data_IF_311895189243
#
_entry.id   IF_311895189243
#
_cell.length_a   1.000
_cell.length_b   1.000
_cell.length_c   1.000
_cell.angle_alpha   90.00
_cell.angle_beta   90.00
_cell.angle_gamma   90.00
#
_symmetry.space_group_name_H-M   'P 1'
#
loop_
_entity.id
_entity.type
_entity.pdbx_description
1 polymer ?
#
# COMPACT_ATOMS: atom_id res chain seq x y z
N UNK A 1 -2.26 28.81 -9.02
CA UNK A 1 -1.27 28.40 -8.49
C UNK A 1 -1.51 27.34 -7.88
N UNK A 2 -2.30 27.46 -6.81
CA UNK A 2 -2.56 26.33 -6.17
C UNK A 2 -3.27 25.07 -6.47
N UNK A 3 -4.11 24.95 -7.69
CA UNK A 3 -4.60 23.52 -8.71
C UNK A 3 -3.42 22.91 -9.28
N UNK A 4 -2.62 23.72 -9.71
CA UNK A 4 -1.33 22.72 -10.55
C UNK A 4 -0.48 22.48 -8.90
N UNK A 5 -0.27 22.79 -7.95
CA UNK A 5 -0.02 22.49 -6.81
C UNK A 5 -0.05 21.37 -6.06
N UNK A 6 -1.86 21.33 -5.87
CA UNK A 6 -2.80 20.01 -5.59
C UNK A 6 -2.26 19.15 -6.47
N UNK A 7 -2.80 19.30 -7.85
CA UNK A 7 -2.69 18.09 -8.85
C UNK A 7 -1.07 17.32 -8.69
N UNK A 8 -0.06 17.91 -8.80
CA UNK A 8 1.28 17.43 -8.31
C UNK A 8 1.16 16.77 -7.76
N UNK A 9 0.99 17.19 -6.22
CA UNK A 9 1.08 16.57 -4.95
C UNK A 9 -0.31 15.33 -4.55
N UNK A 10 -1.07 15.05 -5.63
CA UNK A 10 -1.97 13.94 -5.50
C UNK A 10 -1.38 12.84 -6.59
N UNK A 11 -0.47 13.91 -7.90
CA UNK A 11 0.13 12.26 -8.85
C UNK A 11 1.57 12.00 -7.49
N UNK A 12 2.06 12.81 -6.89
CA UNK A 12 3.28 11.90 -5.74
C UNK A 12 2.42 10.90 -4.73
N UNK A 13 0.90 11.19 -4.82
CA UNK A 13 0.39 9.80 -3.50
C UNK A 13 0.83 8.71 -4.69
N UNK A 14 0.16 8.93 -6.17
CA UNK A 14 0.33 7.77 -6.95
C UNK A 14 1.75 6.66 -7.03
N UNK A 15 2.29 7.25 -6.33
CA UNK A 15 3.98 6.69 -6.36
C UNK A 15 4.00 5.60 -5.14
N UNK A 16 3.14 5.68 -4.13
CA UNK A 16 3.33 4.37 -3.04
C UNK A 16 2.30 3.28 -3.26
N UNK A 17 1.46 3.70 -3.59
CA UNK A 17 0.39 1.99 -4.48
C UNK A 17 0.82 1.77 -5.74
N UNK A 18 1.48 2.21 -6.10
CA UNK A 18 2.31 1.79 -7.73
C UNK A 18 3.46 0.88 -7.33
N UNK A 19 3.91 1.34 -6.10
CA UNK A 19 5.72 0.89 -5.69
C UNK A 19 4.95 -0.34 -4.81
N UNK A 20 3.77 -0.63 -4.11
CA UNK A 20 3.34 -1.44 -3.74
C UNK A 20 2.30 -3.00 -4.52
N UNK A 21 2.09 -2.03 -5.34
CA UNK A 21 1.62 -3.39 -6.69
C UNK A 21 2.87 -4.31 -7.05
N UNK A 22 3.93 -3.29 -7.59
CA UNK A 22 5.08 -3.47 -8.49
C UNK A 22 5.67 -4.24 -6.98
N UNK A 23 5.56 -4.51 -5.90
CA UNK A 23 6.66 -5.25 -5.32
C UNK A 23 6.35 -6.38 -5.37
N UNK A 24 4.79 -7.11 -5.72
CA UNK A 24 4.79 -8.24 -5.53
C UNK A 24 5.02 -9.17 -6.70
N UNK A 25 5.62 -8.93 -7.75
CA UNK A 25 6.11 -9.06 -9.09
C UNK A 25 7.88 -9.54 -8.68
N UNK A 26 8.28 -8.73 -7.75
CA UNK A 26 9.75 -9.20 -7.16
C UNK A 26 9.63 -10.26 -6.23
N UNK A 27 10.97 -10.53 -5.84
CA UNK A 27 11.33 -11.58 -4.98
C UNK A 27 11.26 -10.97 -3.42
N UNK A 28 11.03 -11.67 -2.26
CA UNK A 28 10.74 -10.79 -1.16
C UNK A 28 11.52 -11.36 -0.03
N UNK A 29 11.49 -12.83 0.25
CA UNK A 29 12.38 -13.29 1.11
C UNK A 29 12.88 -14.84 0.94
N UNK A 30 12.06 -15.40 -0.21
CA UNK A 30 12.39 -16.22 -1.32
C UNK A 30 12.87 -15.77 -2.60
N UNK A 31 13.24 -17.08 -3.26
CA UNK A 31 13.74 -17.12 -5.32
C UNK A 31 12.10 -16.69 -5.45
N UNK A 32 10.56 -16.94 -5.13
CA UNK A 32 9.56 -16.81 -5.39
C UNK A 32 9.29 -15.02 -5.51
N UNK A 33 8.33 -14.94 -6.07
CA UNK A 33 7.82 -13.62 -5.88
C UNK A 33 6.19 -13.84 -5.12
N UNK A 34 5.80 -12.64 -4.67
CA UNK A 34 4.70 -13.26 -3.58
C UNK A 34 3.19 -13.66 -4.52
N UNK A 35 2.82 -13.46 -6.02
CA UNK A 35 2.11 -14.63 -6.64
C UNK A 35 2.29 -15.60 -7.16
N UNK A 36 3.36 -15.99 -7.21
CA UNK A 36 4.54 -17.33 -7.56
C UNK A 36 3.86 -17.75 -6.06
N UNK A 37 3.93 -17.32 -4.74
CA UNK A 37 3.86 -17.81 -3.31
C UNK A 37 2.62 -18.21 -3.18
N UNK A 38 1.49 -17.18 -3.55
CA UNK A 38 0.04 -17.66 -3.30
C UNK A 38 -0.71 -18.60 -4.07
N UNK A 39 -0.03 -18.73 -5.49
CA UNK A 39 -0.08 -19.87 -6.73
C UNK A 39 0.27 -21.16 -6.54
N UNK A 40 1.45 -21.45 -5.55
CA UNK A 40 2.39 -22.30 -5.27
C UNK A 40 1.15 -23.26 -3.75
N UNK A 41 1.36 -22.47 -2.99
CA UNK A 41 0.71 -22.67 -1.63
C UNK A 41 -1.05 -23.14 -1.75
N UNK A 42 -1.42 -22.04 -2.70
CA UNK A 42 -3.24 -22.51 -2.67
C UNK A 42 -3.84 -23.98 -2.83
N UNK A 43 -2.85 -25.39 -3.02
CA UNK A 43 -3.18 -26.25 -3.36
C UNK A 43 -2.76 -27.16 -2.18
N UNK A 44 -2.20 -25.90 -0.85
CA UNK A 44 -1.95 -27.33 0.24
C UNK A 44 -2.25 -26.34 1.18
N UNK A 45 -2.13 -25.01 1.47
CA UNK A 45 -2.60 -24.03 2.64
C UNK A 45 -3.67 -23.09 1.85
N UNK A 46 -4.73 -22.63 2.03
CA UNK A 46 -5.68 -21.90 1.22
C UNK A 46 -5.81 -20.68 2.05
N UNK A 47 -5.93 -20.91 3.40
CA UNK A 47 -6.21 -19.44 4.06
C UNK A 47 -4.98 -18.77 4.42
N UNK A 48 -4.26 -19.63 4.38
CA UNK A 48 -2.88 -19.20 4.62
C UNK A 48 -2.19 -18.14 3.30
N UNK A 49 -2.62 -18.68 1.94
CA UNK A 49 -1.80 -18.38 0.67
C UNK A 49 -2.75 -16.79 0.16
N UNK A 50 -3.86 -16.80 1.09
CA UNK A 50 -4.77 -15.28 1.16
C UNK A 50 -3.24 -14.18 1.40
N UNK A 51 -2.96 -14.49 2.15
CA UNK A 51 -1.82 -13.52 2.95
C UNK A 51 -1.05 -12.85 2.02
N UNK A 52 -0.70 -14.10 0.90
CA UNK A 52 0.16 -13.18 0.05
C UNK A 52 -0.11 -12.24 -1.32
N UNK A 53 -1.77 -12.40 -1.29
CA UNK A 53 -2.47 -11.04 -1.88
C UNK A 53 -2.57 -9.96 -0.88
N UNK A 54 -2.91 -9.96 -0.14
CA UNK A 54 -2.64 -8.42 0.91
C UNK A 54 -1.86 -7.22 0.32
N UNK A 55 -0.55 -7.48 -0.15
CA UNK A 55 0.02 -6.29 -0.70
C UNK A 55 -0.62 -5.92 -1.67
N UNK A 56 -1.44 -6.66 -2.89
CA UNK A 56 -2.27 -6.09 -4.02
C UNK A 56 -2.90 -5.90 -3.95
N UNK A 57 -3.58 -6.50 -2.70
CA UNK A 57 -5.32 -5.50 -2.23
C UNK A 57 -4.92 -4.34 -1.83
N UNK A 58 -3.99 -4.20 -0.46
CA UNK A 58 -3.58 -2.71 0.20
C UNK A 58 -3.07 -2.08 -1.47
N UNK A 59 -2.43 -2.36 -2.43
CA UNK A 59 -1.86 -1.01 -3.05
C UNK A 59 -3.27 -0.79 -4.59
N UNK A 60 -3.69 -1.72 -4.75
CA UNK A 60 -5.34 -1.39 -5.33
C UNK A 60 -6.49 -0.36 -4.83
N UNK A 61 -6.72 -0.70 -3.65
CA UNK A 61 -7.21 -0.04 -2.42
C UNK A 61 -6.82 1.34 -2.54
N UNK A 62 -5.92 1.19 -2.69
CA UNK A 62 -5.07 2.74 -2.16
C UNK A 62 -5.14 3.74 -3.25
N UNK A 63 -4.30 2.66 -4.15
CA UNK A 63 -4.81 3.99 -6.11
C UNK A 63 -6.11 3.59 -6.14
N UNK A 64 -6.95 3.67 -5.83
CA UNK A 64 -8.21 3.58 -6.08
C UNK A 64 -8.89 5.29 -4.94
N UNK A 65 -8.31 4.69 -3.99
CA UNK A 65 -8.51 6.35 -2.97
C UNK A 65 -8.00 7.39 -3.25
N UNK A 66 -6.78 7.12 -4.10
CA UNK A 66 -6.20 8.45 -4.76
C UNK A 66 -7.21 8.98 -5.92
N UNK A 67 -7.63 7.85 -7.09
CA UNK A 67 -8.09 8.01 -8.26
C UNK A 67 -9.44 8.68 -7.44
N UNK A 68 -10.20 8.36 -5.96
CA UNK A 68 -11.30 8.73 -5.38
C UNK A 68 -10.92 10.80 -5.45
N UNK A 69 -10.30 10.71 -4.83
CA UNK A 69 -9.93 12.31 -4.71
C UNK A 69 -9.56 13.22 -6.07
N UNK A 70 -8.46 12.41 -6.80
CA UNK A 70 -8.45 13.57 -7.94
C UNK A 70 -9.40 13.25 -8.95
N UNK A 71 -10.75 12.64 -8.81
CA UNK A 71 -12.11 12.48 -9.51
C UNK A 71 -12.29 13.84 -8.78
N UNK A 72 -12.66 13.72 -7.15
CA UNK A 72 -13.48 14.93 -6.95
C UNK A 72 -13.24 15.08 -5.16
N UNK A 73 -12.69 16.46 -4.76
CA UNK A 73 -12.50 16.64 -3.59
C UNK A 73 -13.32 16.10 -2.54
N UNK A 74 -14.31 15.95 -2.90
CA UNK A 74 -15.48 15.83 -1.88
C UNK A 74 -15.07 14.23 -1.47
N UNK A 75 -15.11 13.72 -2.25
CA UNK A 75 -14.84 12.04 -1.46
C UNK A 75 -13.07 11.54 -0.99
N UNK A 76 -12.84 12.94 -0.01
CA UNK A 76 -11.81 12.91 0.17
C UNK A 76 -11.98 12.00 2.13
N UNK A 77 -12.83 11.95 2.17
CA UNK A 77 -12.94 11.44 3.36
C UNK A 77 -12.86 9.78 3.42
N UNK A 78 -13.82 9.32 2.19
CA UNK A 78 -14.41 8.58 1.34
C UNK A 78 -12.60 7.52 1.35
N UNK A 79 -11.79 8.54 0.51
CA UNK A 79 -10.99 7.80 0.26
C UNK A 79 -9.69 7.75 1.51
N UNK A 80 -9.62 8.47 2.38
CA UNK A 80 -8.79 7.80 3.56
C UNK A 80 -9.72 7.07 4.02
N UNK A 81 -10.63 6.43 4.45
CA UNK A 81 -11.41 5.43 4.88
C UNK A 81 -10.62 4.23 4.16
N UNK A 82 -10.61 4.59 2.71
CA UNK A 82 -10.65 3.38 2.17
C UNK A 82 -8.85 3.16 1.81
N UNK A 83 -8.46 3.90 2.21
CA UNK A 83 -6.78 4.22 2.01
C UNK A 83 -6.32 3.50 3.61
N UNK A 84 -6.91 3.37 4.83
CA UNK A 84 -7.09 2.67 6.09
C UNK A 84 -7.24 1.61 5.72
N UNK A 85 -8.33 0.87 5.12
CA UNK A 85 -8.52 -0.46 4.84
C UNK A 85 -7.56 -1.25 4.34
N UNK A 86 -7.45 -0.37 2.81
CA UNK A 86 -5.89 -1.01 2.26
C UNK A 86 -4.63 -1.08 3.48
N UNK A 87 -4.11 -0.27 3.93
CA UNK A 87 -3.23 -0.37 4.92
C UNK A 87 -3.10 -1.30 5.89
N UNK A 88 -4.63 -1.70 6.19
CA UNK A 88 -4.90 -2.97 7.37
C UNK A 88 -4.54 -4.08 6.57
N UNK A 89 -4.63 -4.41 5.54
CA UNK A 89 -4.33 -5.42 4.45
C UNK A 89 -2.63 -5.83 4.63
N UNK A 90 -2.21 -4.89 4.41
CA UNK A 90 -0.83 -4.65 4.39
C UNK A 90 0.36 -4.83 5.60
N UNK A 91 -0.71 -4.07 6.93
CA UNK A 91 -0.24 -4.59 7.97
C UNK A 91 -0.38 -6.21 8.53
N UNK A 92 -1.47 -6.30 8.23
CA UNK A 92 -2.26 -7.98 8.44
C UNK A 92 -1.02 -9.17 8.28
N UNK A 93 0.05 -8.29 6.66
CA UNK A 93 0.68 -8.77 5.93
C UNK A 93 2.17 -8.95 6.91
N UNK A 94 2.38 -7.61 7.04
CA UNK A 94 3.66 -7.26 8.31
C UNK A 94 3.43 -8.01 9.08
N UNK A 95 2.95 -8.52 10.06
CA UNK A 95 2.54 -8.91 11.41
C UNK A 95 2.47 -10.39 11.10
N UNK A 96 1.77 -11.41 10.51
CA UNK A 96 1.79 -12.69 10.46
C UNK A 96 2.85 -13.08 9.22
N UNK A 97 2.92 -12.73 8.23
CA UNK A 97 3.97 -12.64 7.54
C UNK A 97 5.74 -12.73 7.32
N UNK A 98 5.48 -11.21 8.26
CA UNK A 98 7.33 -11.38 8.68
C UNK A 98 7.88 -11.56 9.69
N UNK A 99 6.68 -11.95 10.78
CA UNK A 99 7.16 -12.09 12.10
C UNK A 99 7.84 -13.80 12.30
N UNK A 100 6.88 -14.41 10.93
CA UNK A 100 7.19 -15.80 10.77
C UNK A 100 8.86 -15.71 9.84
N UNK A 101 9.44 -14.52 9.58
CA UNK A 101 10.38 -14.64 8.78
C UNK A 101 11.52 -13.86 8.84
N UNK A 102 11.15 -13.52 10.13
CA UNK A 102 12.24 -12.39 11.43
C UNK A 102 13.54 -12.63 11.06
N UNK A 103 14.01 -14.02 11.38
CA UNK A 103 15.09 -14.90 11.06
C UNK A 103 16.55 -14.23 10.16
N UNK A 104 15.04 -14.25 8.93
CA UNK A 104 15.96 -13.95 7.19
C UNK A 104 15.82 -12.99 6.43
N UNK A 105 15.49 -11.64 8.11
CA UNK A 105 15.67 -10.17 7.50
C UNK A 105 16.86 -10.01 6.21
N UNK A 106 18.07 -10.09 6.97
CA UNK A 106 19.66 -10.54 6.08
C UNK A 106 19.04 -11.27 4.32
N UNK A 107 18.55 -11.58 4.07
CA UNK A 107 18.15 -12.52 2.98
C UNK A 107 16.83 -11.74 2.25
N UNK A 108 16.23 -10.47 2.77
CA UNK A 108 15.50 -9.38 1.95
C UNK A 108 15.53 -8.92 0.76
N UNK A 109 14.64 -9.30 -0.45
CA UNK A 109 15.07 -9.25 -1.79
C UNK A 109 14.27 -7.75 -2.56
N UNK A 110 14.24 -7.56 -3.53
CA UNK A 110 14.12 -6.52 -3.52
C UNK A 110 12.54 -5.48 -3.64
N UNK A 111 11.45 -7.10 -3.66
CA UNK A 111 10.31 -6.91 -3.39
C UNK A 111 9.82 -6.30 -2.31
N UNK A 112 10.55 -6.73 -0.87
CA UNK A 112 10.62 -6.20 0.55
C UNK A 112 10.80 -4.78 0.26
N UNK A 113 11.72 -4.34 0.01
CA UNK A 113 12.29 -2.80 -0.40
C UNK A 113 11.30 -2.30 -1.02
N UNK A 114 10.55 -2.39 -2.27
CA UNK A 114 9.37 -1.74 -2.78
C UNK A 114 8.50 -1.88 -2.04
N UNK A 115 7.93 -3.00 -1.42
CA UNK A 115 7.08 -2.97 -0.32
C UNK A 115 7.15 -1.76 0.49
N UNK A 116 7.85 -1.82 1.29
CA UNK A 116 8.25 -1.30 3.00
C UNK A 116 8.02 0.84 2.31
N UNK A 117 9.23 0.94 1.11
CA UNK A 117 8.85 2.38 0.94
C UNK A 117 7.34 2.49 -0.16
N UNK A 118 6.75 1.91 -0.75
CA UNK A 118 5.28 1.70 -1.25
C UNK A 118 4.72 2.07 -0.07
N UNK A 119 4.68 1.77 0.77
CA UNK A 119 4.13 1.90 2.22
C UNK A 119 3.70 3.26 3.02
N UNK A 120 5.44 3.46 3.14
CA UNK A 120 6.01 4.92 3.87
C UNK A 120 5.69 5.91 2.88
N UNK A 121 5.22 5.54 1.58
CA UNK A 121 4.97 6.76 0.83
C UNK A 121 3.51 7.04 1.33
N UNK A 122 2.70 5.62 1.24
CA UNK A 122 1.11 5.90 1.15
C UNK A 122 0.95 6.64 3.00
N UNK A 123 1.39 6.20 3.52
CA UNK A 123 1.50 6.97 5.25
C UNK A 123 1.45 8.28 4.87
N UNK A 124 3.13 8.72 4.57
CA UNK A 124 3.13 10.64 4.09
C UNK A 124 1.88 10.79 3.30
N UNK A 125 1.58 10.30 2.44
CA UNK A 125 0.41 10.69 1.81
C UNK A 125 -0.60 10.97 2.34
N UNK A 126 -1.16 10.04 3.25
CA UNK A 126 -2.31 9.61 4.13
C UNK A 126 -2.27 10.81 5.10
N UNK A 127 -1.13 11.29 6.08
CA UNK A 127 -0.81 12.27 7.05
C UNK A 127 -1.02 13.50 6.37
N UNK A 128 -0.22 13.70 5.26
CA UNK A 128 -0.41 14.84 4.39
C UNK A 128 -2.03 15.11 3.96
N UNK A 129 -2.52 14.49 3.43
CA UNK A 129 -4.75 14.55 3.05
C UNK A 129 -5.30 14.60 4.80
N UNK A 130 -4.65 14.64 5.95
CA UNK A 130 -5.33 14.58 6.80
C UNK A 130 -5.41 16.03 7.25
N UNK A 131 -3.86 16.69 7.58
CA UNK A 131 -3.61 17.83 7.95
C UNK A 131 -3.93 18.77 7.55
N UNK A 132 -4.14 19.04 6.44
CA UNK A 132 -4.59 19.77 5.06
C UNK A 132 -6.44 19.88 5.78
N UNK A 133 -7.03 19.45 6.78
CA UNK A 133 -8.26 19.68 7.62
C UNK A 133 -8.22 20.83 8.23
N UNK A 134 -7.24 21.32 8.85
CA UNK A 134 -7.04 21.78 10.32
C UNK A 134 -7.32 23.35 9.57
N UNK A 135 -6.85 23.97 8.27
CA UNK A 135 -6.99 25.04 7.90
C UNK A 135 -7.97 25.32 7.26
N UNK A 136 -9.03 24.50 7.25
CA UNK A 136 -10.84 24.92 6.58
C UNK A 136 -11.66 25.29 7.65
N UNK A 137 -11.17 24.44 8.88
CA UNK A 137 -11.90 24.39 10.05
C UNK A 137 -11.96 25.75 10.85
N UNK A 138 -10.75 26.67 10.26
CA UNK A 138 -10.66 27.35 11.52
C UNK A 138 -11.28 28.96 10.44
N UNK A 139 -12.38 29.78 11.05
CA UNK A 139 -13.14 30.81 10.82
C UNK A 139 -13.87 31.05 12.18
#
# INVERSE_FOLDING_TARGET
MELKKRFNILLFGLIGPILLIISEFYPWFSSENLIELFILLTSVQIENSFLFLFPLISGILCLLAIFLIIYKTEFRIRAVILSFVGLGFQLIFFIDYISQVIEFLPDAYLGFYLGVIGFLLIIVNLIYLLSKTEKISGG
#
